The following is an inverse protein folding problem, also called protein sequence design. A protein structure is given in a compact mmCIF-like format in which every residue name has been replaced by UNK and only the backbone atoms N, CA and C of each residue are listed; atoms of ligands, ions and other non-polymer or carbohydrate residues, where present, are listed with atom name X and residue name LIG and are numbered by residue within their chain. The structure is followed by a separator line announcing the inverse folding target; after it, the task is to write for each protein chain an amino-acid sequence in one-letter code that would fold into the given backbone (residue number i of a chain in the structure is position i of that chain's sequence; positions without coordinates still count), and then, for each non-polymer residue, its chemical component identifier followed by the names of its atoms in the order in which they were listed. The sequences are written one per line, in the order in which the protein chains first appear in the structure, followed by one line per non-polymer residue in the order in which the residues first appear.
data_IF_974855205641
#
_entry.id   IF_974855205641
#
_cell.length_a   1.000
_cell.length_b   1.000
_cell.length_c   1.000
_cell.angle_alpha   90.00
_cell.angle_beta   90.00
_cell.angle_gamma   90.00
#
_symmetry.space_group_name_H-M   'P 1'
#
loop_
_entity.id
_entity.type
_entity.pdbx_description
1 polymer ?
#
# COMPACT_ATOMS: atom_id res chain seq x y z
N UNK A 1 -4.92 -7.87 -18.70
CA UNK A 1 -4.57 -7.07 -17.64
C UNK A 1 -6.05 -6.48 -17.42
N UNK A 2 -6.46 -7.09 -16.22
CA UNK A 2 -8.13 -6.20 -15.91
C UNK A 2 -7.86 -4.82 -15.41
N UNK A 3 -8.35 -3.52 -15.79
CA UNK A 3 -7.84 -2.21 -15.33
C UNK A 3 -8.46 -2.38 -14.09
N UNK A 4 -7.75 -2.31 -12.62
CA UNK A 4 -8.25 -1.56 -11.66
C UNK A 4 -8.91 -0.23 -11.60
N UNK A 5 -10.21 -0.14 -10.76
CA UNK A 5 -11.09 1.04 -10.70
C UNK A 5 -10.92 0.96 -9.22
N UNK A 6 -11.05 2.36 -8.52
CA UNK A 6 -11.50 3.52 -7.80
C UNK A 6 -12.50 2.58 -6.84
N UNK A 7 -12.32 2.16 -5.12
CA UNK A 7 -12.85 1.03 -4.68
C UNK A 7 -12.34 -0.43 -4.92
N UNK A 8 -12.01 -0.83 -5.61
CA UNK A 8 -11.27 -2.03 -6.06
C UNK A 8 -9.64 -1.92 -4.72
N UNK A 9 -10.38 -3.20 -4.35
CA UNK A 9 -9.01 -3.85 -2.96
C UNK A 9 -7.89 -4.80 -3.44
N UNK A 10 -6.53 -4.19 -3.59
CA UNK A 10 -5.31 -4.83 -4.44
C UNK A 10 -4.53 -5.13 -3.86
N UNK A 11 -3.91 -5.98 -4.25
CA UNK A 11 -2.22 -6.53 -3.78
C UNK A 11 -1.57 -5.67 -4.50
N UNK A 12 -0.52 -4.97 -3.79
CA UNK A 12 0.34 -4.38 -4.72
C UNK A 12 2.11 -4.89 -3.91
N UNK A 13 2.87 -5.07 -5.01
CA UNK A 13 4.09 -5.73 -5.15
C UNK A 13 4.42 -4.48 -4.56
N UNK A 14 5.92 -4.56 -3.72
CA UNK A 14 7.06 -3.44 -2.93
C UNK A 14 8.00 -3.84 -4.44
N UNK A 15 8.65 -3.36 -4.84
CA UNK A 15 10.04 -4.19 -5.63
C UNK A 15 10.93 -4.88 -5.01
N UNK A 16 11.28 -3.99 -4.00
CA UNK A 16 12.43 -3.91 -3.20
C UNK A 16 12.20 -4.73 -1.62
N UNK A 17 11.18 -5.43 -1.59
CA UNK A 17 10.85 -5.93 -0.76
C UNK A 17 10.02 -7.05 -0.69
N UNK A 18 10.75 -8.38 -1.79
CA UNK A 18 10.12 -9.09 -2.19
C UNK A 18 9.14 -10.34 -1.42
N UNK A 19 8.96 -10.12 -0.32
CA UNK A 19 7.94 -10.86 0.30
C UNK A 19 6.94 -10.24 0.86
N UNK A 20 7.00 -8.93 1.07
CA UNK A 20 6.10 -7.79 1.55
C UNK A 20 4.90 -7.67 0.40
N UNK A 21 3.65 -8.10 0.33
CA UNK A 21 2.78 -7.89 -0.77
C UNK A 21 1.61 -6.93 0.66
N UNK A 22 1.69 -5.53 -0.27
CA UNK A 22 0.27 -4.73 0.89
C UNK A 22 -0.41 -4.78 0.22
N UNK A 23 -1.77 -4.94 1.39
CA UNK A 23 -3.32 -4.78 0.50
C UNK A 23 -3.85 -2.75 0.56
N UNK A 24 -4.15 -2.74 -0.36
CA UNK A 24 -4.28 -1.13 -0.45
C UNK A 24 -5.71 -1.29 -1.56
N UNK A 25 -6.78 0.23 -1.22
CA UNK A 25 -7.78 0.42 -1.79
C UNK A 25 -7.14 1.48 -2.98
N UNK A 26 -7.55 1.09 -4.25
CA UNK A 26 -7.83 2.07 -5.09
C UNK A 26 -8.55 2.85 -4.73
N UNK A 27 -7.96 4.41 -4.73
CA UNK A 27 -8.72 5.63 -4.06
C UNK A 27 -9.29 6.39 -5.36
N UNK A 28 -8.07 7.01 -6.26
CA UNK A 28 -7.93 7.29 -8.10
C UNK A 28 -7.24 6.72 -8.89
N UNK A 29 -7.71 7.37 -9.81
CA UNK A 29 -6.84 6.99 -10.87
C UNK A 29 -6.23 8.20 -11.73
N UNK A 30 -5.14 8.59 -12.09
CA UNK A 30 -4.62 9.98 -12.76
C UNK A 30 -4.09 9.61 -14.16
N UNK A 31 -4.04 10.06 -15.11
CA UNK A 31 -3.55 10.43 -16.49
C UNK A 31 -2.48 11.04 -16.26
N UNK A 32 -1.36 10.69 -16.73
CA UNK A 32 -0.13 11.21 -16.96
C UNK A 32 0.50 10.94 -18.29
N UNK A 33 1.40 11.69 -18.99
CA UNK A 33 2.35 11.79 -19.91
C UNK A 33 3.11 10.77 -20.21
N UNK A 34 3.00 10.20 -18.91
CA UNK A 34 3.94 9.04 -18.87
C UNK A 34 3.37 7.18 -18.49
N UNK A 35 2.05 7.77 -18.89
CA UNK A 35 0.95 6.92 -18.64
C UNK A 35 0.03 7.14 -17.53
N UNK A 36 -0.79 5.96 -16.52
CA UNK A 36 -1.27 5.94 -16.02
C UNK A 36 -1.06 5.85 -14.34
N UNK A 37 -1.09 6.52 -13.03
CA UNK A 37 -0.92 6.49 -12.05
C UNK A 37 -2.07 6.30 -11.20
N UNK A 38 -2.38 5.42 -10.32
CA UNK A 38 -3.28 4.75 -9.30
C UNK A 38 -2.74 5.32 -8.04
N UNK A 39 -3.95 5.89 -7.20
CA UNK A 39 -3.23 6.41 -5.83
C UNK A 39 -4.16 5.73 -5.12
N UNK A 40 -3.30 5.07 -4.27
CA UNK A 40 -4.05 3.66 -3.15
C UNK A 40 -3.66 4.20 -2.16
N UNK A 41 -4.63 4.42 -1.00
CA UNK A 41 -4.90 4.16 0.24
C UNK A 41 -4.22 2.96 0.63
N UNK A 42 -3.58 2.99 1.87
CA UNK A 42 -3.33 1.65 2.67
C UNK A 42 -3.65 1.48 3.87
N UNK A 43 -4.06 0.51 4.28
CA UNK A 43 -4.20 0.17 5.91
C UNK A 43 -3.12 -0.04 6.30
N UNK A 44 -2.54 0.56 7.47
CA UNK A 44 -1.19 -0.29 8.08
C UNK A 44 -1.86 -0.59 9.44
N UNK A 45 -1.33 -1.84 9.39
CA UNK A 45 -1.91 -2.45 10.83
C UNK A 45 -0.73 -2.17 12.20
N UNK A 46 -0.95 -1.65 12.96
CA UNK A 46 0.04 -1.13 14.01
C UNK A 46 0.02 -2.52 14.70
N UNK A 47 1.32 -2.68 15.33
CA UNK A 47 1.78 -3.80 15.93
C UNK A 47 2.24 -3.64 17.49
N UNK A 48 0.67 -4.08 18.43
CA UNK A 48 1.24 -4.38 19.37
C UNK A 48 1.63 -5.75 19.76
N UNK A 49 3.52 -5.78 19.44
CA UNK A 49 4.27 -6.72 19.27
C UNK A 49 4.17 -7.68 20.65
N UNK A 50 4.92 -9.04 20.36
CA UNK A 50 6.29 -9.41 19.70
C UNK A 50 6.11 -10.71 19.44
N UNK A 51 5.46 -11.63 18.88
CA UNK A 51 5.47 -13.09 17.65
C UNK A 51 6.00 -12.69 16.42
N UNK A 52 6.57 -12.59 15.95
CA UNK A 52 6.54 -12.23 14.45
C UNK A 52 6.29 -13.05 13.67
N UNK A 53 6.17 -12.31 12.38
CA UNK A 53 5.57 -12.59 11.06
C UNK A 53 4.43 -12.20 10.41
N UNK A 54 3.98 -10.53 11.08
CA UNK A 54 3.50 -9.39 10.25
C UNK A 54 4.32 -8.18 9.72
N UNK A 55 3.71 -7.71 8.62
CA UNK A 55 4.34 -6.83 8.27
C UNK A 55 3.78 -5.11 8.89
N UNK A 56 2.96 -5.13 10.19
CA UNK A 56 3.04 -3.86 10.58
C UNK A 56 4.56 -2.94 10.92
N UNK A 57 3.94 -1.55 11.04
CA UNK A 57 4.12 -0.65 11.40
C UNK A 57 4.65 -0.32 13.33
N UNK A 58 5.28 -0.12 13.78
CA UNK A 58 5.33 0.84 15.41
C UNK A 58 4.66 2.08 15.11
N UNK A 59 3.73 2.48 15.81
CA UNK A 59 3.23 3.79 15.50
C UNK A 59 4.41 4.92 15.50
N UNK A 60 5.91 4.91 16.30
CA UNK A 60 6.63 5.61 16.06
C UNK A 60 7.44 5.76 14.99
N UNK A 61 6.94 4.64 13.40
CA UNK A 61 7.55 4.73 12.38
C UNK A 61 6.68 5.12 11.73
N UNK A 62 5.61 5.60 11.98
CA UNK A 62 4.70 6.57 11.16
C UNK A 62 4.90 7.88 11.07
N UNK A 63 5.75 8.61 10.27
CA UNK A 63 6.33 9.83 10.37
C UNK A 63 5.59 10.95 9.61
N UNK A 64 5.01 12.23 9.78
CA UNK A 64 4.61 12.93 8.76
C UNK A 64 5.51 13.19 7.98
N UNK A 65 4.87 13.57 6.60
CA UNK A 65 5.68 13.89 5.42
C UNK A 65 6.02 15.76 5.82
N UNK A 66 7.17 15.80 6.01
CA UNK A 66 7.49 17.55 5.63
C UNK A 66 7.90 18.61 4.61
#
# INVERSE_FOLDING_TARGET
MKKVKPGDRVWVKIPRAVVERKVGTIVATKRTPKGVRYVVEWEVDLLERPNGHHPGYLAHEIVPIS
#
